data_IF_746915722589
#
_entry.id   IF_746915722589
#
_cell.length_a   1.000
_cell.length_b   1.000
_cell.length_c   1.000
_cell.angle_alpha   90.00
_cell.angle_beta   90.00
_cell.angle_gamma   90.00
#
_symmetry.space_group_name_H-M   'P 1'
#
loop_
_entity.id
_entity.type
_entity.pdbx_description
1 polymer ?
#
# COMPACT_ATOMS: atom_id res chain seq x y z
N UNK A 1 2.64 -5.55 -13.30
CA UNK A 1 1.96 -4.06 -13.31
C UNK A 1 2.79 -2.93 -12.93
N UNK A 2 2.55 -1.77 -13.82
CA UNK A 2 3.07 -0.85 -13.50
C UNK A 2 1.81 0.35 -13.05
N UNK A 3 1.69 1.57 -12.75
CA UNK A 3 1.09 2.22 -12.29
C UNK A 3 1.62 4.00 -11.99
N UNK A 4 1.17 4.71 -12.53
CA UNK A 4 1.76 6.39 -12.34
C UNK A 4 0.80 7.15 -11.71
N UNK A 5 0.65 7.75 -10.94
CA UNK A 5 -0.22 9.03 -10.50
C UNK A 5 0.93 10.28 -9.98
N UNK A 6 -0.11 10.99 -9.52
CA UNK A 6 0.30 12.24 -8.88
C UNK A 6 -0.18 12.11 -6.90
N UNK A 7 0.53 12.60 -6.35
CA UNK A 7 0.22 13.03 -4.68
C UNK A 7 0.70 14.26 -4.55
N UNK A 8 -0.05 14.82 -3.61
CA UNK A 8 0.43 16.36 -3.31
C UNK A 8 1.31 16.86 -3.77
N UNK A 9 1.67 17.14 -5.71
CA UNK A 9 2.49 17.62 -6.61
C UNK A 9 4.08 16.10 -6.85
N UNK A 10 3.91 15.54 -5.99
CA UNK A 10 4.76 14.52 -6.43
C UNK A 10 4.47 13.32 -6.99
N UNK A 11 5.30 13.45 -8.11
CA UNK A 11 4.79 12.12 -9.10
C UNK A 11 5.47 10.47 -8.77
N UNK A 12 4.86 9.74 -9.03
CA UNK A 12 5.19 8.01 -8.52
C UNK A 12 4.64 7.32 -10.09
N UNK A 13 5.87 6.85 -9.87
CA UNK A 13 6.04 5.41 -10.74
C UNK A 13 5.75 3.96 -9.50
N UNK A 14 4.86 3.29 -9.49
CA UNK A 14 5.37 2.09 -8.85
C UNK A 14 4.39 1.05 -9.24
N UNK A 15 5.28 -0.67 -9.36
CA UNK A 15 5.10 -1.53 -9.82
C UNK A 15 4.90 -2.82 -8.90
N UNK A 16 3.81 -3.58 -8.95
CA UNK A 16 3.72 -4.91 -8.22
C UNK A 16 5.20 -5.42 -7.35
N UNK A 17 6.10 -5.63 -8.28
CA UNK A 17 7.16 -6.23 -7.96
C UNK A 17 7.61 -5.20 -7.11
N UNK A 18 7.74 -3.71 -7.37
CA UNK A 18 8.80 -3.03 -6.29
C UNK A 18 7.98 -3.10 -5.28
N UNK A 19 6.67 -2.86 -4.86
CA UNK A 19 6.23 -3.16 -3.42
C UNK A 19 6.39 -4.22 -2.54
N UNK A 20 6.39 -5.47 -3.11
CA UNK A 20 6.96 -6.84 -2.83
C UNK A 20 8.47 -6.72 -2.37
N UNK A 21 9.24 -6.12 -3.13
CA UNK A 21 10.48 -6.11 -2.58
C UNK A 21 10.54 -5.17 -1.80
N UNK A 22 9.86 -3.69 -1.92
CA UNK A 22 10.39 -2.58 -0.89
C UNK A 22 9.56 -3.15 0.35
N UNK A 23 8.63 -3.88 0.61
CA UNK A 23 7.97 -4.71 1.52
C UNK A 23 8.39 -5.81 2.54
N UNK A 24 9.49 -6.37 1.80
CA UNK A 24 10.46 -7.41 2.48
C UNK A 24 11.02 -7.08 3.77
N UNK A 25 11.15 -7.26 4.61
CA UNK A 25 11.45 -7.56 6.21
C UNK A 25 10.76 -6.08 7.08
N UNK A 26 9.97 -5.58 6.11
CA UNK A 26 9.12 -4.44 7.08
C UNK A 26 8.19 -5.31 7.70
N UNK A 27 8.13 -4.70 9.21
CA UNK A 27 7.48 -5.27 10.53
C UNK A 27 5.61 -4.56 10.39
N UNK A 28 4.87 -5.56 10.09
CA UNK A 28 3.71 -5.18 9.98
C UNK A 28 2.79 -4.31 11.08
N UNK A 29 2.11 -3.34 10.81
CA UNK A 29 1.60 -2.24 11.91
C UNK A 29 0.07 -3.31 12.17
N UNK A 30 0.10 -3.16 13.23
CA UNK A 30 -1.90 -3.32 13.70
C UNK A 30 -2.47 -3.03 12.68
N UNK A 31 -3.41 -4.10 12.54
CA UNK A 31 -4.75 -4.07 11.33
C UNK A 31 -5.80 -2.96 11.69
N UNK A 32 -5.96 -2.26 11.41
CA UNK A 32 -7.31 -1.49 11.81
C UNK A 32 -8.84 -2.22 11.01
N UNK A 33 -8.50 -1.93 9.81
CA UNK A 33 -9.72 -2.07 8.88
C UNK A 33 -9.45 -2.88 7.44
N UNK A 34 -8.60 -2.47 7.00
CA UNK A 34 -8.19 -3.20 5.74
C UNK A 34 -6.88 -3.26 5.56
N UNK A 35 -6.40 -4.44 4.89
CA UNK A 35 -4.72 -5.12 4.67
C UNK A 35 -5.16 -5.67 3.00
N UNK A 36 -3.64 -5.92 2.77
CA UNK A 36 -3.22 -6.96 1.66
C UNK A 36 -2.18 -7.65 2.41
N UNK A 37 -2.00 -8.91 1.71
CA UNK A 37 -1.26 -10.04 1.96
C UNK A 37 -0.15 -9.56 0.87
N UNK A 38 1.07 -9.77 1.50
CA UNK A 38 2.49 -9.49 0.71
C UNK A 38 3.22 -10.10 1.21
N UNK A 39 4.22 -11.44 0.41
CA UNK A 39 5.05 -11.97 0.98
C UNK A 39 4.83 -12.68 2.20
N UNK A 40 3.74 -13.32 2.40
CA UNK A 40 2.93 -14.01 3.10
C UNK A 40 2.59 -13.43 4.73
N UNK A 41 2.87 -12.03 4.78
CA UNK A 41 2.08 -11.19 5.92
C UNK A 41 1.32 -10.42 5.51
N UNK A 42 0.18 -9.98 6.76
CA UNK A 42 -0.38 -8.69 6.23
C UNK A 42 -0.40 -7.21 6.76
N UNK A 43 -0.28 -6.71 5.58
CA UNK A 43 -0.18 -5.36 5.97
C UNK A 43 -1.24 -4.23 6.08
N UNK A 44 -1.24 -3.65 7.03
CA UNK A 44 -2.06 -1.93 6.74
C UNK A 44 -1.94 -1.05 5.26
N UNK A 45 -3.24 -1.15 4.55
CA UNK A 45 -3.56 -0.65 3.20
C UNK A 45 -2.46 0.09 3.23
N UNK A 46 -2.36 1.68 4.46
CA UNK A 46 -1.75 2.78 4.53
C UNK A 46 -0.12 2.56 4.91
N UNK A 47 0.29 1.60 5.55
CA UNK A 47 1.57 1.06 5.39
C UNK A 47 2.01 1.24 4.32
N UNK A 48 1.75 0.33 3.53
CA UNK A 48 2.15 -0.50 2.36
C UNK A 48 2.64 1.46 1.20
N UNK A 49 1.71 1.94 1.28
CA UNK A 49 1.65 3.12 0.74
C UNK A 49 2.60 4.21 0.97
N UNK A 50 2.83 4.40 2.26
CA UNK A 50 3.40 5.44 3.20
C UNK A 50 5.01 4.72 2.90
N UNK A 51 5.45 3.28 2.98
CA UNK A 51 6.31 3.15 3.17
C UNK A 51 6.99 2.53 0.95
N UNK A 52 6.28 2.74 -0.03
CA UNK A 52 6.51 2.57 -0.98
C UNK A 52 6.61 3.74 -1.41
N UNK A 53 5.92 4.85 -0.71
CA UNK A 53 5.73 6.28 -1.89
C UNK A 53 6.60 6.90 -1.11
N UNK A 54 7.24 6.74 0.35
CA UNK A 54 7.93 7.62 0.97
C UNK A 54 7.01 8.99 1.79
N UNK A 55 6.04 8.77 1.75
CA UNK A 55 4.82 9.82 2.74
C UNK A 55 4.43 9.69 3.92
N UNK A 56 4.34 10.48 4.80
CA UNK A 56 3.17 10.11 5.41
C UNK A 56 1.93 10.11 5.18
N UNK A 57 1.40 8.80 6.22
CA UNK A 57 0.09 8.38 6.36
C UNK A 57 -1.32 9.46 6.13
N UNK A 58 -0.45 10.55 6.89
CA UNK A 58 -1.54 11.78 6.87
C UNK A 58 -1.55 12.70 5.44
N UNK A 59 -0.78 12.34 4.15
CA UNK A 59 -0.71 13.02 3.47
C UNK A 59 -1.63 12.40 2.33
N UNK A 60 -2.50 11.38 2.54
CA UNK A 60 -3.58 10.58 2.04
C UNK A 60 -4.63 9.71 2.85
N UNK A 61 -5.52 9.22 1.87
CA UNK A 61 -6.90 8.41 2.37
C UNK A 61 -6.47 7.20 2.12
N UNK A 62 -7.24 6.90 3.47
CA UNK A 62 -7.77 5.56 3.21
C UNK A 62 -7.78 4.72 1.83
N UNK A 63 -9.36 5.59 1.10
CA UNK A 63 -9.28 5.04 0.30
C UNK A 63 -8.32 5.50 -0.79
N UNK A 64 -7.47 6.28 -0.98
CA UNK A 64 -6.58 6.65 -1.78
C UNK A 64 -5.07 4.74 -1.98
N UNK A 65 -5.30 4.58 -0.52
CA UNK A 65 -4.41 3.69 -0.54
C UNK A 65 -4.96 2.41 -1.16
N UNK A 66 -6.72 2.35 -1.09
CA UNK A 66 -7.28 1.37 -1.66
C UNK A 66 -7.28 1.16 -3.06
N UNK A 67 -7.06 1.99 -3.97
CA UNK A 67 -7.12 2.26 -4.98
C UNK A 67 -5.99 2.16 -5.63
N UNK A 68 -4.50 2.22 -5.40
CA UNK A 68 -2.93 2.33 -5.44
C UNK A 68 -3.14 0.63 -5.53
N UNK A 69 -3.24 -0.03 -4.43
CA UNK A 69 -3.26 -1.33 -4.25
C UNK A 69 -4.04 -2.36 -5.16
N UNK A 70 -5.22 -1.98 -5.30
CA UNK A 70 -6.43 -2.29 -6.51
C UNK A 70 -5.53 -2.71 -7.92
N UNK A 71 -5.46 -1.23 -8.43
CA UNK A 71 -4.76 -0.96 -9.48
C UNK A 71 -3.21 -1.84 -9.63
N UNK A 72 -2.74 -2.22 -8.44
CA UNK A 72 -1.18 -3.01 -8.80
C UNK A 72 -1.95 -4.39 -9.07
N UNK A 73 -3.30 -4.73 -8.76
CA UNK A 73 -3.60 -6.04 -8.37
C UNK A 73 -3.20 -6.89 -7.10
N UNK A 74 -3.20 -6.18 -6.26
CA UNK A 74 -3.40 -6.50 -4.64
C UNK A 74 -5.16 -6.70 -4.02
N UNK A 75 -5.36 -7.85 -3.86
CA UNK A 75 -6.34 -8.28 -3.50
C UNK A 75 -6.54 -7.74 -1.87
N UNK A 76 -7.08 -6.46 -1.71
CA UNK A 76 -7.46 -5.76 -0.35
C UNK A 76 -8.73 -6.49 0.24
N UNK A 77 -8.77 -6.95 1.76
CA UNK A 77 -9.21 -7.25 2.52
C UNK A 77 -9.82 -6.51 3.55
N UNK A 78 -10.75 -6.88 4.22
CA UNK A 78 -11.29 -6.09 5.31
C UNK A 78 -11.08 -7.56 6.43
N UNK A 79 -10.76 -6.79 7.59
CA UNK A 79 -11.06 -7.65 8.90
C UNK A 79 -12.96 -7.82 9.68
N UNK A 80 -12.79 -9.08 8.94
CA UNK A 80 -13.86 -9.49 9.36
C UNK A 80 -13.81 -9.14 11.01
N UNK A 81 -15.03 -8.78 11.77
CA UNK A 81 -15.54 -8.62 13.55
C UNK A 81 -16.42 -9.92 13.65
#
# INVERSE_FOLDING_TARGET
MRIKGKIQGRDYDLSKEEVEERMRGVEPEPIRKYYVEINGRKYPIKQVVAKCLGLDPIQFTSAYAYRILSRLGFKVKKIES
#
